data_IF_159719451309
#
_entry.id   IF_159719451309
#
_cell.length_a   1.000
_cell.length_b   1.000
_cell.length_c   1.000
_cell.angle_alpha   90.00
_cell.angle_beta   90.00
_cell.angle_gamma   90.00
#
_symmetry.space_group_name_H-M   'P 1'
#
loop_
_entity.id
_entity.type
_entity.pdbx_description
1 polymer ?
#
# COMPACT_ATOMS: atom_id res chain seq x y z
N UNK A 1 -68.79 -7.87 4.26
CA UNK A 1 -69.89 -8.29 3.48
C UNK A 1 -69.25 -8.28 1.77
N UNK A 2 -68.44 -9.43 1.58
CA UNK A 2 -69.45 -9.83 0.25
C UNK A 2 -68.77 -9.77 -0.88
N UNK A 3 -68.06 -10.02 -1.72
CA UNK A 3 -67.86 -11.00 -2.66
C UNK A 3 -67.87 -10.65 -4.10
N UNK A 4 -67.02 -10.86 -4.77
CA UNK A 4 -67.64 -12.33 -6.04
C UNK A 4 -66.25 -12.58 -6.58
N UNK A 5 -65.59 -13.52 -6.91
CA UNK A 5 -64.75 -14.47 -7.68
C UNK A 5 -65.81 -14.91 -8.65
N UNK A 6 -65.47 -15.43 -9.95
CA UNK A 6 -65.59 -16.32 -10.82
C UNK A 6 -65.40 -16.01 -12.23
N UNK A 7 -64.39 -16.23 -13.34
CA UNK A 7 -63.93 -17.78 -13.39
C UNK A 7 -63.44 -17.95 -14.64
N UNK A 8 -62.54 -18.99 -15.35
CA UNK A 8 -62.21 -19.90 -16.28
C UNK A 8 -61.64 -18.88 -17.90
N UNK A 9 -60.86 -19.24 -18.64
CA UNK A 9 -59.81 -20.70 -18.85
C UNK A 9 -59.47 -20.74 -19.89
N UNK A 10 -58.01 -21.50 -19.72
CA UNK A 10 -57.18 -21.74 -20.65
C UNK A 10 -57.24 -21.33 -22.47
N UNK A 11 -56.09 -21.18 -22.78
CA UNK A 11 -55.40 -21.99 -23.79
C UNK A 11 -54.16 -20.96 -24.62
N UNK A 12 -53.09 -22.04 -24.47
CA UNK A 12 -51.79 -21.65 -25.33
C UNK A 12 -51.46 -20.88 -26.65
N UNK A 13 -50.82 -19.95 -27.00
CA UNK A 13 -49.97 -20.15 -28.07
C UNK A 13 -48.81 -19.51 -28.16
N UNK A 14 -47.46 -19.93 -28.08
CA UNK A 14 -46.15 -19.50 -28.85
C UNK A 14 -45.79 -17.82 -29.08
N UNK A 15 -44.80 -17.59 -28.66
CA UNK A 15 -44.09 -16.03 -28.41
C UNK A 15 -42.89 -16.04 -28.42
N UNK A 16 -42.03 -16.78 -28.44
CA UNK A 16 -40.94 -16.03 -27.19
C UNK A 16 -40.26 -14.63 -27.67
N UNK A 17 -39.79 -14.40 -26.10
CA UNK A 17 -39.28 -12.78 -26.17
C UNK A 17 -38.26 -12.44 -25.20
N UNK A 18 -37.10 -13.16 -26.10
CA UNK A 18 -35.70 -12.64 -25.63
C UNK A 18 -35.24 -12.06 -24.11
N UNK A 19 -34.48 -13.00 -23.33
CA UNK A 19 -34.02 -12.18 -21.74
C UNK A 19 -32.85 -11.60 -22.51
N UNK A 20 -33.59 -10.38 -21.86
CA UNK A 20 -32.05 -9.27 -22.36
C UNK A 20 -31.48 -8.32 -21.27
N UNK A 21 -30.33 -9.18 -20.22
CA UNK A 21 -29.26 -8.50 -20.30
C UNK A 21 -29.26 -6.92 -19.42
N UNK A 22 -29.45 -7.85 -17.97
CA UNK A 22 -28.72 -6.49 -16.82
C UNK A 22 -28.09 -6.73 -16.25
N UNK A 23 -26.72 -7.81 -16.12
CA UNK A 23 -26.57 -8.69 -15.11
C UNK A 23 -24.47 -7.88 -15.93
N UNK A 24 -24.43 -7.26 -17.19
CA UNK A 24 -23.20 -7.18 -17.86
C UNK A 24 -22.67 -5.99 -17.37
N UNK A 25 -23.22 -5.19 -16.34
CA UNK A 25 -22.41 -3.63 -16.05
C UNK A 25 -21.67 -3.51 -14.64
N UNK A 26 -21.10 -5.37 -14.25
CA UNK A 26 -20.70 -5.28 -13.17
C UNK A 26 -19.45 -6.05 -12.70
N UNK A 27 -18.66 -6.17 -14.59
CA UNK A 27 -17.92 -7.07 -14.76
C UNK A 27 -16.58 -6.29 -15.04
N UNK A 28 -16.34 -5.32 -14.95
CA UNK A 28 -15.23 -4.47 -15.04
C UNK A 28 -14.33 -3.60 -14.32
N UNK A 29 -14.72 -3.39 -12.81
CA UNK A 29 -14.04 -3.40 -11.98
C UNK A 29 -12.47 -4.24 -12.07
N UNK A 30 -11.69 -4.32 -12.35
CA UNK A 30 -10.51 -4.95 -11.81
C UNK A 30 -10.04 -4.87 -10.84
N UNK A 31 -10.58 -5.65 -10.14
CA UNK A 31 -10.14 -5.47 -8.20
C UNK A 31 -8.85 -5.97 -7.91
N UNK A 32 -8.60 -6.94 -8.66
CA UNK A 32 -7.52 -7.32 -8.30
C UNK A 32 -6.63 -6.10 -8.67
N UNK A 33 -6.37 -5.18 -9.02
CA UNK A 33 -5.30 -4.45 -9.42
C UNK A 33 -4.73 -2.97 -9.44
N UNK A 34 -5.99 -3.02 -8.01
CA UNK A 34 -5.76 -1.58 -7.32
C UNK A 34 -4.46 -1.70 -5.78
N UNK A 35 -3.35 -1.62 -6.88
CA UNK A 35 -2.28 -1.05 -5.83
C UNK A 35 -2.56 -0.37 -4.59
N UNK A 36 -2.62 -0.41 -3.64
CA UNK A 36 -2.41 0.34 -2.82
C UNK A 36 -1.43 1.56 -2.44
N UNK A 37 -1.43 2.83 -3.33
CA UNK A 37 -0.57 3.25 -3.02
C UNK A 37 -0.39 4.62 -2.14
N UNK A 38 -1.01 4.26 -1.18
CA UNK A 38 -1.31 5.40 -0.12
C UNK A 38 -1.88 4.86 1.12
N UNK A 39 -1.76 5.73 2.25
CA UNK A 39 -2.54 4.96 3.69
C UNK A 39 -3.91 5.09 3.52
N UNK A 40 -4.23 4.60 4.22
CA UNK A 40 -6.12 4.62 4.53
C UNK A 40 -6.31 6.35 4.76
N UNK A 41 -5.44 7.13 5.05
CA UNK A 41 -6.23 8.86 4.90
C UNK A 41 -5.65 9.81 3.87
N UNK A 42 -4.86 8.82 2.88
CA UNK A 42 -4.53 9.20 1.37
C UNK A 42 -3.18 10.15 1.82
N UNK A 43 -2.97 10.28 2.99
CA UNK A 43 -1.96 11.72 3.27
C UNK A 43 -0.77 11.29 2.65
N UNK A 44 -0.04 9.87 2.72
CA UNK A 44 1.37 9.45 2.63
C UNK A 44 1.31 8.20 1.72
N UNK A 45 2.61 8.16 1.08
CA UNK A 45 2.94 6.69 0.22
C UNK A 45 2.69 5.21 1.64
N UNK A 46 2.15 4.59 0.73
CA UNK A 46 2.16 3.23 1.42
C UNK A 46 3.02 2.50 0.87
N UNK A 47 3.53 1.29 1.50
CA UNK A 47 4.12 0.16 0.79
C UNK A 47 3.16 -1.34 1.47
N UNK A 48 3.35 -2.16 1.37
CA UNK A 48 3.01 -3.62 2.14
C UNK A 48 4.12 -3.54 3.07
N UNK A 49 4.25 -4.14 4.39
CA UNK A 49 4.89 -4.19 4.86
C UNK A 49 6.53 -4.87 4.37
N UNK A 50 7.81 -4.32 4.32
CA UNK A 50 8.93 -5.00 4.55
C UNK A 50 9.25 -5.52 5.50
N UNK A 51 9.93 -6.63 5.74
CA UNK A 51 11.06 -7.03 6.19
C UNK A 51 12.28 -6.25 6.53
N UNK A 52 12.96 -5.96 7.51
CA UNK A 52 14.47 -5.28 8.00
C UNK A 52 15.58 -5.67 7.25
N UNK A 53 15.59 -7.35 7.54
CA UNK A 53 16.45 -8.09 6.23
C UNK A 53 16.29 -7.48 4.87
N UNK A 54 15.44 -7.30 4.23
CA UNK A 54 15.67 -6.76 2.86
C UNK A 54 15.80 -5.50 2.50
N UNK A 55 16.20 -5.26 3.66
CA UNK A 55 16.09 -3.34 2.66
C UNK A 55 17.75 -2.94 4.01
N UNK A 56 18.46 -4.37 4.68
CA UNK A 56 19.98 -4.00 4.52
C UNK A 56 20.85 -4.17 3.31
N UNK A 57 21.48 -3.14 3.31
CA UNK A 57 22.31 -3.35 2.58
C UNK A 57 23.79 -3.72 2.60
N UNK A 58 24.79 -4.26 2.01
CA UNK A 58 26.06 -4.19 2.26
C UNK A 58 26.63 -3.50 2.11
N UNK A 59 27.94 -3.11 1.87
CA UNK A 59 28.90 -2.57 1.72
C UNK A 59 29.06 -2.10 0.24
N UNK A 60 28.76 -3.51 -0.59
CA UNK A 60 29.28 -3.74 -2.09
C UNK A 60 28.13 -3.22 -2.69
N UNK A 61 27.00 -4.15 -2.02
CA UNK A 61 25.54 -3.46 -2.64
C UNK A 61 25.00 -2.05 -2.92
N UNK A 62 25.21 -1.45 -1.92
CA UNK A 62 25.29 0.43 -1.44
C UNK A 62 26.66 0.82 -2.62
N UNK A 63 27.77 0.39 -3.05
CA UNK A 63 28.46 0.89 -3.51
C UNK A 63 27.97 0.61 -5.02
N UNK A 64 27.56 -0.19 -5.41
CA UNK A 64 27.03 -0.90 -6.54
C UNK A 64 25.38 0.29 -7.13
N UNK A 65 25.03 0.21 -5.90
CA UNK A 65 23.73 1.32 -5.58
C UNK A 65 23.34 2.66 -6.43
N UNK A 66 23.24 2.75 -7.39
CA UNK A 66 23.33 4.70 -8.02
C UNK A 66 22.48 5.24 -6.91
N UNK A 67 22.35 5.81 -5.82
CA UNK A 67 22.01 6.60 -5.11
C UNK A 67 22.27 8.38 -5.43
N UNK A 68 21.63 8.98 -6.33
CA UNK A 68 20.93 10.43 -6.38
C UNK A 68 20.21 11.42 -5.89
N UNK A 69 20.27 11.72 -5.58
CA UNK A 69 18.84 12.90 -4.84
C UNK A 69 18.91 12.47 -3.64
N UNK A 70 19.44 11.28 -2.55
CA UNK A 70 18.73 10.83 -1.67
C UNK A 70 19.02 11.47 -0.44
N UNK A 71 18.63 11.15 0.59
CA UNK A 71 18.93 11.67 2.09
C UNK A 71 19.76 10.42 3.09
N UNK A 72 20.51 10.33 3.42
CA UNK A 72 21.16 9.60 4.59
C UNK A 72 21.40 10.42 5.81
N UNK A 73 20.44 9.46 6.95
CA UNK A 73 20.51 9.53 8.24
C UNK A 73 21.53 8.89 9.14
N UNK A 74 22.41 9.33 9.38
CA UNK A 74 23.43 9.03 10.25
C UNK A 74 23.22 8.95 11.93
N UNK A 75 22.72 7.45 12.14
CA UNK A 75 22.06 7.53 13.94
C UNK A 75 23.20 7.01 14.41
N UNK A 76 23.45 7.62 15.24
CA UNK A 76 24.24 7.61 16.91
C UNK A 76 23.45 6.81 17.81
N UNK A 77 23.20 6.07 18.19
CA UNK A 77 22.58 5.06 19.46
C UNK A 77 23.01 3.65 19.08
N UNK A 78 23.30 3.40 20.71
CA UNK A 78 24.02 1.76 21.40
C UNK A 78 22.13 1.30 21.19
N UNK A 79 22.14 -0.26 21.03
CA UNK A 79 21.07 -1.14 20.58
C UNK A 79 20.25 -1.50 22.32
N UNK A 80 20.25 -0.39 23.54
CA UNK A 80 19.35 -0.22 24.48
C UNK A 80 19.25 0.90 24.49
N UNK A 81 19.82 2.19 23.85
CA UNK A 81 19.18 3.74 24.30
C UNK A 81 18.07 3.97 23.81
N UNK A 82 17.12 4.87 23.78
CA UNK A 82 15.80 5.61 24.04
C UNK A 82 15.18 5.51 22.79
N UNK A 83 14.07 5.37 22.25
CA UNK A 83 13.60 5.08 20.67
C UNK A 83 13.48 7.12 20.18
N UNK A 84 13.81 7.57 19.53
CA UNK A 84 13.99 8.81 18.68
C UNK A 84 13.02 9.04 17.99
N UNK A 85 12.01 7.94 17.48
CA UNK A 85 10.92 8.17 16.74
C UNK A 85 11.64 8.26 15.28
N UNK A 86 12.28 7.55 14.54
CA UNK A 86 12.76 7.99 13.01
C UNK A 86 11.48 7.69 12.14
N UNK A 87 10.60 7.34 12.39
CA UNK A 87 9.27 7.98 11.72
C UNK A 87 8.94 9.36 11.82
N UNK A 88 8.77 9.55 12.34
CA UNK A 88 8.32 11.62 12.52
C UNK A 88 9.36 12.23 11.46
N UNK A 89 10.83 11.51 11.35
CA UNK A 89 11.80 12.03 10.15
C UNK A 89 11.12 11.66 8.73
N UNK A 90 10.86 10.17 8.73
CA UNK A 90 10.69 9.87 7.22
C UNK A 90 9.57 10.02 7.14
N UNK A 91 7.96 9.95 7.74
CA UNK A 91 6.79 10.39 7.30
C UNK A 91 6.79 11.61 6.23
N UNK A 92 7.22 12.52 6.57
CA UNK A 92 6.65 14.06 6.31
C UNK A 92 7.55 13.74 4.54
N UNK A 93 8.83 13.14 4.53
CA UNK A 93 9.58 12.56 3.35
C UNK A 93 8.79 12.15 2.19
N UNK A 94 7.37 11.42 2.81
CA UNK A 94 6.28 10.52 2.10
C UNK A 94 5.23 10.90 2.05
N UNK A 95 4.96 12.00 2.09
CA UNK A 95 3.75 13.05 1.46
C UNK A 95 3.00 13.03 0.48
N UNK A 96 2.14 12.49 0.35
CA UNK A 96 0.89 12.25 -1.26
C UNK A 96 1.53 13.52 -2.34
N UNK A 97 1.86 14.44 -1.48
CA UNK A 97 2.00 15.47 -2.45
C UNK A 97 3.30 15.80 -3.64
N UNK A 98 3.78 14.32 -3.20
CA UNK A 98 5.25 14.11 -4.44
C UNK A 98 4.73 13.10 -5.07
N UNK A 99 5.22 13.08 -6.43
CA UNK A 99 5.03 11.67 -6.92
C UNK A 99 5.96 10.68 -6.63
N UNK A 100 5.56 9.46 -6.54
CA UNK A 100 6.58 8.19 -6.34
C UNK A 100 7.92 8.37 -6.68
N UNK A 101 8.56 9.02 -8.06
CA UNK A 101 9.47 8.94 -8.58
C UNK A 101 10.51 9.99 -8.13
N UNK A 102 9.75 10.99 -7.46
CA UNK A 102 10.36 12.25 -6.88
C UNK A 102 10.75 12.05 -5.02
N UNK A 103 9.95 11.22 -4.39
CA UNK A 103 10.33 10.31 -3.34
C UNK A 103 11.90 10.47 -3.34
N UNK A 104 12.53 11.01 -2.29
CA UNK A 104 14.15 11.05 -2.25
C UNK A 104 14.20 9.36 -1.04
N UNK A 105 15.14 8.33 -1.87
CA UNK A 105 15.26 7.37 -0.93
C UNK A 105 16.16 8.26 0.38
N UNK A 106 16.02 7.10 1.45
CA UNK A 106 16.23 7.31 2.83
C UNK A 106 17.53 6.41 3.19
N UNK A 107 18.59 6.78 3.45
CA UNK A 107 19.65 5.99 4.08
C UNK A 107 19.97 5.92 5.05
N UNK A 108 19.83 4.85 6.35
CA UNK A 108 19.90 4.89 7.57
C UNK A 108 21.32 4.37 7.58
N UNK A 109 22.30 4.89 8.13
CA UNK A 109 23.48 4.69 8.72
C UNK A 109 23.53 4.29 10.55
N UNK A 110 23.90 3.20 10.91
CA UNK A 110 24.06 2.66 12.25
C UNK A 110 23.60 1.59 12.75
N UNK A 111 23.51 1.01 13.93
CA UNK A 111 23.37 0.13 14.27
C UNK A 111 21.94 -0.48 14.30
N UNK A 112 21.87 -1.44 13.15
CA UNK A 112 21.26 -2.52 12.82
C UNK A 112 19.89 -2.73 14.06
N UNK A 113 20.72 -3.45 15.01
CA UNK A 113 19.85 -3.89 16.47
C UNK A 113 19.31 -2.62 17.02
N UNK A 114 19.46 -0.94 17.66
CA UNK A 114 18.89 -0.25 17.38
C UNK A 114 17.44 0.03 16.16
N UNK A 115 17.75 0.21 15.05
CA UNK A 115 16.90 0.48 13.80
C UNK A 115 15.60 -0.97 13.82
N UNK A 116 16.23 -2.22 14.01
CA UNK A 116 15.16 -3.06 14.18
C UNK A 116 14.06 -2.92 15.48
N UNK A 117 14.55 -1.95 16.61
CA UNK A 117 13.22 -1.59 17.81
C UNK A 117 12.23 -0.58 17.07
N UNK A 118 12.78 0.04 16.27
CA UNK A 118 11.99 1.40 15.22
C UNK A 118 11.53 0.92 14.25
N UNK A 119 11.96 -0.51 13.08
CA UNK A 119 11.60 -0.91 12.08
C UNK A 119 9.96 -1.09 12.19
N UNK A 120 9.73 -1.45 12.95
CA UNK A 120 7.85 -1.37 13.03
C UNK A 120 6.69 -0.09 12.53
N UNK A 121 7.58 1.03 13.14
CA UNK A 121 7.06 2.22 12.63
C UNK A 121 7.71 2.55 11.18
N UNK A 122 8.62 2.33 10.55
CA UNK A 122 9.41 2.18 9.09
C UNK A 122 8.62 1.73 7.95
N UNK A 123 8.35 -0.09 8.79
CA UNK A 123 8.00 -0.95 7.47
C UNK A 123 7.09 -0.83 6.48
N UNK A 124 6.06 0.28 6.35
CA UNK A 124 4.76 0.51 5.30
C UNK A 124 6.01 1.60 4.45
N UNK A 125 6.77 2.26 5.04
CA UNK A 125 7.25 3.46 3.86
C UNK A 125 7.72 2.87 2.99
N UNK A 126 7.68 3.35 1.96
CA UNK A 126 8.87 2.95 0.80
C UNK A 126 9.75 3.45 0.56
N UNK A 127 11.29 3.02 -0.17
CA UNK A 127 12.36 3.59 -0.59
C UNK A 127 13.52 3.70 1.04
N UNK A 128 13.06 3.62 1.62
CA UNK A 128 14.34 2.94 2.85
C UNK A 128 15.46 1.72 2.53
N UNK A 129 16.37 2.14 3.02
CA UNK A 129 17.78 1.15 3.07
C UNK A 129 18.46 1.41 4.11
N UNK A 130 19.00 0.41 5.02
CA UNK A 130 19.81 0.53 6.11
C UNK A 130 21.38 -0.12 5.99
N UNK A 131 22.12 0.53 6.45
CA UNK A 131 23.80 0.47 6.04
C UNK A 131 24.32 0.43 7.52
N UNK A 132 24.69 -1.20 7.68
CA UNK A 132 25.57 -0.89 8.74
C UNK A 132 27.38 -1.14 8.34
#
# INVERSE_FOLDING_TARGET
PTNRASGGSNVNNNGGLQIGIADDQAKDFDFEKTEMKYDSTGMFHWSPARNLEDCILDRNQAAMTVLNGHVVVCLFADPDSPLIGLRNLVMPLRASNFHYHELKHVVIVGSVDYIRREWKMLQNLPKISVLN
#
